data_IF_468568602541
#
_entry.id   IF_468568602541
#
_cell.length_a   1.000
_cell.length_b   1.000
_cell.length_c   1.000
_cell.angle_alpha   90.00
_cell.angle_beta   90.00
_cell.angle_gamma   90.00
#
_symmetry.space_group_name_H-M   'P 1'
#
loop_
_entity.id
_entity.type
_entity.pdbx_description
1 polymer ?
#
# COMPACT_ATOMS: atom_id res chain seq x y z
N UNK A 1 40.14 -28.04 27.07
CA UNK A 1 38.69 -28.71 26.27
C UNK A 1 37.51 -29.26 27.08
N UNK A 2 38.12 -30.52 27.44
CA UNK A 2 37.36 -31.63 27.84
C UNK A 2 37.53 -31.58 29.23
N UNK A 3 37.88 -30.25 30.23
CA UNK A 3 38.01 -30.19 31.65
C UNK A 3 36.65 -29.11 31.58
N UNK A 4 36.65 -28.24 30.83
CA UNK A 4 35.39 -27.06 30.51
C UNK A 4 34.07 -27.58 29.82
N UNK A 5 34.05 -28.47 29.36
CA UNK A 5 32.87 -29.22 29.26
C UNK A 5 32.14 -29.71 30.18
N UNK A 6 33.44 -30.80 30.92
CA UNK A 6 32.37 -31.54 32.02
C UNK A 6 32.11 -30.75 33.03
N UNK A 7 33.13 -29.21 33.50
CA UNK A 7 32.36 -27.99 34.18
C UNK A 7 31.22 -27.51 33.81
N UNK A 8 30.79 -26.93 32.62
CA UNK A 8 30.36 -26.90 31.89
C UNK A 8 28.67 -27.63 32.26
N UNK A 9 28.44 -28.99 31.95
CA UNK A 9 27.74 -30.41 31.92
C UNK A 9 27.29 -30.35 33.02
N UNK A 10 28.23 -30.22 34.16
CA UNK A 10 28.00 -30.54 36.10
C UNK A 10 27.04 -29.05 36.19
N UNK A 11 27.70 -28.14 35.63
CA UNK A 11 27.25 -26.62 36.38
C UNK A 11 25.24 -26.77 35.37
N UNK A 12 25.31 -27.02 34.31
CA UNK A 12 23.92 -26.72 33.82
C UNK A 12 23.18 -27.96 34.18
N UNK A 13 23.25 -29.38 34.71
CA UNK A 13 22.38 -30.53 35.34
C UNK A 13 22.14 -29.98 36.92
N UNK A 14 23.43 -29.23 37.51
CA UNK A 14 22.77 -28.67 38.61
C UNK A 14 22.15 -27.24 38.98
N UNK A 15 21.86 -26.44 38.17
CA UNK A 15 21.02 -25.76 37.76
C UNK A 15 20.09 -25.86 38.40
N UNK A 16 19.69 -24.50 39.27
CA UNK A 16 18.42 -24.61 40.35
C UNK A 16 18.08 -22.90 40.12
N UNK A 17 17.55 -22.33 39.54
CA UNK A 17 16.85 -20.78 39.39
C UNK A 17 15.76 -20.40 40.66
N UNK A 18 15.01 -21.20 41.04
CA UNK A 18 13.99 -21.65 41.90
C UNK A 18 14.47 -22.19 43.12
N UNK A 19 15.80 -21.93 43.60
CA UNK A 19 16.18 -22.40 44.44
C UNK A 19 15.87 -21.54 46.16
N UNK A 20 15.07 -22.37 46.87
CA UNK A 20 14.28 -21.85 48.27
C UNK A 20 15.16 -22.34 49.53
N UNK A 21 15.10 -21.62 50.48
CA UNK A 21 15.89 -21.65 51.97
C UNK A 21 15.04 -23.54 52.28
N UNK A 22 15.64 -24.40 52.06
CA UNK A 22 15.13 -25.38 52.63
C UNK A 22 16.01 -26.94 52.33
N UNK A 23 16.00 -27.76 53.03
CA UNK A 23 16.45 -29.18 52.81
C UNK A 23 15.65 -30.57 52.34
N UNK A 24 14.32 -30.12 51.65
CA UNK A 24 13.69 -31.25 51.32
C UNK A 24 13.84 -31.57 50.01
N UNK A 25 13.84 -32.67 49.98
CA UNK A 25 14.61 -33.46 48.80
C UNK A 25 13.30 -33.21 47.30
N UNK A 26 12.15 -33.47 47.83
CA UNK A 26 10.73 -33.05 47.31
C UNK A 26 10.45 -31.66 46.34
N UNK A 27 11.02 -30.70 47.16
CA UNK A 27 10.97 -29.22 46.46
C UNK A 27 12.19 -29.21 45.92
N UNK A 28 13.60 -29.46 46.42
CA UNK A 28 14.76 -29.16 45.19
C UNK A 28 14.55 -29.85 43.99
N UNK A 29 13.70 -31.08 43.80
CA UNK A 29 13.28 -31.81 42.58
C UNK A 29 12.23 -30.83 42.08
N UNK A 30 11.57 -30.12 42.48
CA UNK A 30 10.33 -29.39 41.54
C UNK A 30 11.07 -28.08 41.52
N UNK A 31 11.68 -27.44 42.43
CA UNK A 31 12.58 -26.74 42.09
C UNK A 31 13.59 -27.18 40.40
N UNK A 32 13.81 -27.99 40.57
CA UNK A 32 15.10 -28.44 39.60
C UNK A 32 13.92 -28.86 38.06
N UNK A 33 12.95 -29.18 38.42
CA UNK A 33 12.12 -29.27 36.98
C UNK A 33 11.81 -28.04 36.56
N UNK A 34 11.23 -27.04 37.36
CA UNK A 34 10.61 -25.85 37.19
C UNK A 34 11.74 -25.05 36.70
N UNK A 35 12.84 -25.12 36.41
CA UNK A 35 14.14 -24.29 36.00
C UNK A 35 14.82 -24.86 34.64
N UNK A 36 14.27 -26.01 34.67
CA UNK A 36 14.01 -26.68 33.27
C UNK A 36 13.31 -26.74 32.23
N UNK A 37 11.97 -26.41 33.13
CA UNK A 37 10.95 -26.35 31.90
C UNK A 37 10.86 -24.51 31.59
N UNK A 38 11.10 -23.58 32.46
CA UNK A 38 11.33 -22.55 32.34
C UNK A 38 12.69 -22.17 31.53
N UNK A 39 13.63 -22.34 31.49
CA UNK A 39 14.83 -22.69 30.66
C UNK A 39 14.12 -22.80 28.86
N UNK A 40 13.37 -23.81 28.88
CA UNK A 40 12.59 -24.38 27.41
C UNK A 40 12.18 -23.54 27.15
N UNK A 41 10.87 -23.51 27.91
CA UNK A 41 10.10 -22.11 27.40
C UNK A 41 11.51 -20.97 26.80
N UNK A 42 12.03 -20.35 27.61
CA UNK A 42 12.97 -19.17 27.52
C UNK A 42 13.45 -19.54 25.84
N UNK A 43 14.38 -20.47 25.92
CA UNK A 43 14.94 -20.62 24.26
C UNK A 43 13.93 -21.06 23.48
N UNK A 44 12.72 -21.71 23.63
CA UNK A 44 11.64 -21.37 22.34
C UNK A 44 11.15 -20.25 22.29
N UNK A 45 10.69 -18.85 23.26
CA UNK A 45 10.20 -17.80 22.82
C UNK A 45 11.32 -17.05 22.05
N UNK A 46 12.58 -16.97 22.58
CA UNK A 46 13.97 -16.52 21.84
C UNK A 46 13.82 -16.92 20.34
N UNK A 47 13.74 -18.60 20.49
CA UNK A 47 13.24 -18.67 18.69
C UNK A 47 12.75 -18.13 18.08
N UNK A 48 11.09 -18.18 18.97
CA UNK A 48 9.88 -17.78 17.84
C UNK A 48 9.91 -16.20 17.26
N UNK A 49 10.87 -15.29 18.48
CA UNK A 49 10.97 -13.65 18.51
C UNK A 49 11.83 -13.47 17.18
N UNK A 50 13.62 -14.46 17.30
CA UNK A 50 14.52 -14.46 16.01
C UNK A 50 13.58 -14.62 14.67
N UNK A 51 13.01 -15.73 14.69
CA UNK A 51 12.02 -16.63 13.64
C UNK A 51 11.33 -15.12 13.01
N UNK A 52 10.28 -14.46 14.09
CA UNK A 52 9.58 -13.48 13.50
C UNK A 52 9.80 -12.19 13.30
N UNK A 53 11.38 -11.37 13.81
CA UNK A 53 12.51 -10.68 13.04
C UNK A 53 12.80 -11.62 11.74
N UNK A 54 13.37 -12.45 11.52
CA UNK A 54 13.90 -12.77 10.49
C UNK A 54 12.67 -13.05 8.91
N UNK A 55 11.49 -13.12 9.71
CA UNK A 55 10.13 -13.36 8.59
C UNK A 55 9.45 -11.68 8.21
N UNK A 56 9.54 -11.15 9.35
CA UNK A 56 9.41 -9.76 8.81
C UNK A 56 10.51 -9.26 7.91
N UNK A 57 10.50 -9.07 6.90
CA UNK A 57 10.85 -8.44 5.76
C UNK A 57 10.84 -6.81 6.08
N UNK A 58 11.81 -5.97 6.35
CA UNK A 58 11.74 -5.02 6.33
C UNK A 58 10.45 -3.92 5.44
N UNK A 59 9.99 -3.78 5.39
CA UNK A 59 8.69 -3.00 4.59
C UNK A 59 9.50 -2.15 3.89
N UNK A 60 10.64 -1.66 2.93
CA UNK A 60 10.96 -0.83 2.28
C UNK A 60 10.00 -0.48 1.30
N UNK A 61 10.11 0.90 1.99
CA UNK A 61 9.00 1.71 1.11
C UNK A 61 10.35 2.14 0.02
N UNK A 62 9.76 1.79 -0.87
CA UNK A 62 10.93 2.33 -2.09
C UNK A 62 9.89 3.44 -2.84
N UNK A 63 10.64 4.45 -3.53
CA UNK A 63 10.64 5.90 -3.84
C UNK A 63 10.99 5.88 -5.35
N UNK A 64 9.75 5.71 -6.04
CA UNK A 64 10.37 5.54 -7.65
C UNK A 64 9.97 7.02 -8.71
N UNK A 65 10.64 7.89 -8.51
CA UNK A 65 10.46 9.16 -9.10
C UNK A 65 9.89 9.56 -10.57
N UNK A 66 9.29 10.01 -11.46
CA UNK A 66 8.78 9.63 -12.44
C UNK A 66 8.53 8.98 -13.09
N UNK A 67 7.78 7.38 -13.02
CA UNK A 67 7.85 6.01 -13.65
C UNK A 67 7.08 6.64 -14.93
N UNK A 68 7.67 6.20 -16.07
CA UNK A 68 6.93 6.12 -17.13
C UNK A 68 5.38 4.92 -16.77
N UNK A 69 4.71 5.45 -18.07
CA UNK A 69 3.37 4.58 -17.60
C UNK A 69 2.89 2.69 -17.58
N UNK A 70 4.28 2.35 -18.69
CA UNK A 70 4.46 1.07 -18.57
C UNK A 70 5.36 0.47 -16.99
N UNK A 71 6.31 1.47 -16.32
CA UNK A 71 6.31 1.08 -14.95
C UNK A 71 5.37 1.04 -13.85
N UNK A 72 4.82 1.97 -14.06
CA UNK A 72 3.49 2.36 -13.47
C UNK A 72 2.43 1.06 -13.54
N UNK A 73 2.00 0.52 -14.41
CA UNK A 73 1.16 -0.30 -14.62
C UNK A 73 1.54 -1.90 -14.24
N UNK A 74 2.95 -1.89 -14.42
CA UNK A 74 3.95 -3.16 -13.76
C UNK A 74 3.54 -2.89 -12.18
N UNK A 75 4.01 -2.07 -11.66
CA UNK A 75 4.36 -2.00 -10.23
C UNK A 75 2.30 -2.12 -9.72
N UNK A 76 1.36 -0.98 -10.29
CA UNK A 76 0.29 -1.18 -9.40
C UNK A 76 -0.30 -2.89 -10.35
N UNK A 77 0.11 -3.60 -10.76
CA UNK A 77 0.12 -5.41 -11.12
C UNK A 77 0.36 -5.71 -9.96
N UNK A 78 1.73 -5.42 -9.51
CA UNK A 78 2.41 -6.76 -8.35
C UNK A 78 1.99 -5.68 -6.87
N UNK A 79 1.54 -4.53 -6.87
CA UNK A 79 1.59 -3.75 -5.25
C UNK A 79 0.10 -3.15 -4.88
N UNK A 80 -0.56 -3.34 -6.23
CA UNK A 80 -2.09 -2.72 -5.92
C UNK A 80 -1.93 -2.08 -4.68
N UNK A 81 -2.40 -3.04 -3.39
CA UNK A 81 -3.12 -2.76 -2.41
C UNK A 81 -1.59 -2.07 -1.50
N UNK A 82 -0.79 -1.41 -1.75
CA UNK A 82 0.70 -0.78 -0.90
C UNK A 82 1.02 0.27 -1.83
N UNK A 83 1.07 0.75 -2.95
CA UNK A 83 1.01 1.43 -3.54
C UNK A 83 0.53 2.85 -3.75
N UNK A 84 1.30 3.89 -2.65
CA UNK A 84 1.22 5.22 -2.18
C UNK A 84 1.48 5.58 -3.96
N UNK A 85 0.89 6.73 -4.20
CA UNK A 85 0.88 8.00 -5.11
C UNK A 85 0.69 9.42 -4.82
N UNK A 86 1.38 9.87 -4.49
CA UNK A 86 1.55 11.27 -3.79
C UNK A 86 1.32 12.34 -5.23
N UNK A 87 -0.03 12.39 -5.41
CA UNK A 87 0.26 14.07 -6.20
C UNK A 87 0.95 14.97 -5.78
N UNK A 88 1.97 15.49 -6.73
CA UNK A 88 2.87 16.48 -6.66
C UNK A 88 2.54 18.07 -6.61
N UNK A 89 1.00 18.21 -7.78
CA UNK A 89 0.59 19.28 -7.61
C UNK A 89 -0.61 18.62 -7.64
N UNK A 90 -2.12 19.85 -7.11
CA UNK A 90 -3.43 19.48 -6.95
C UNK A 90 -4.10 19.91 -8.26
N UNK A 91 -3.50 20.89 -8.99
CA UNK A 91 -3.80 21.85 -10.03
C UNK A 91 -2.47 22.08 -10.97
N UNK A 92 -2.89 21.66 -12.32
CA UNK A 92 -1.89 22.22 -13.34
C UNK A 92 -2.43 22.94 -14.41
N UNK A 93 -1.89 24.13 -14.97
CA UNK A 93 -2.43 24.75 -15.74
C UNK A 93 -2.30 23.94 -16.87
N UNK A 94 -3.42 24.05 -17.97
CA UNK A 94 -4.04 23.48 -18.64
C UNK A 94 -3.40 23.37 -19.98
N UNK A 95 -2.41 24.62 -20.14
CA UNK A 95 -1.42 25.44 -21.23
C UNK A 95 -0.31 24.36 -21.19
N UNK A 96 -0.30 23.62 -20.12
CA UNK A 96 0.97 22.38 -19.99
C UNK A 96 0.62 20.92 -20.69
N UNK A 97 -0.45 21.01 -20.59
CA UNK A 97 -0.84 19.44 -21.07
C UNK A 97 -1.74 19.32 -22.10
N UNK A 98 -2.15 20.07 -23.12
CA UNK A 98 -3.42 20.75 -23.99
C UNK A 98 -2.61 22.17 -24.76
N UNK A 99 -2.29 21.78 -26.29
CA UNK A 99 -2.21 22.77 -26.86
C UNK A 99 -3.24 22.84 -28.37
N UNK A 100 -3.85 24.38 -27.82
CA UNK A 100 -4.89 24.63 -28.91
C UNK A 100 -4.35 25.30 -29.66
N UNK A 101 -4.31 25.31 -31.00
CA UNK A 101 -3.93 26.14 -32.45
C UNK A 101 -5.42 26.51 -32.49
N UNK A 102 -6.49 27.55 -32.41
CA UNK A 102 -7.43 27.86 -33.40
C UNK A 102 -7.44 28.38 -34.48
N UNK A 103 -7.82 27.26 -35.46
CA UNK A 103 -8.10 28.47 -36.76
C UNK A 103 -9.54 28.71 -37.13
N UNK A 104 -9.79 29.80 -37.44
CA UNK A 104 -10.67 30.50 -37.54
C UNK A 104 -10.88 30.32 -38.73
N UNK A 105 -12.29 29.79 -39.08
CA UNK A 105 -12.30 30.48 -40.48
C UNK A 105 -13.52 31.47 -40.57
N UNK A 106 -13.37 32.25 -41.93
CA UNK A 106 -13.83 33.94 -41.76
C UNK A 106 -16.04 33.34 -41.88
N UNK A 107 -16.23 34.37 -40.98
CA UNK A 107 -17.82 34.11 -40.83
C UNK A 107 -18.50 33.95 -42.23
N UNK A 108 -17.97 34.52 -43.30
CA UNK A 108 -18.68 34.64 -44.51
C UNK A 108 -18.60 33.21 -45.08
N UNK A 109 -17.87 31.79 -43.90
CA UNK A 109 -18.12 30.41 -44.61
C UNK A 109 -18.33 30.22 -43.62
N UNK A 110 -19.20 30.63 -42.85
CA UNK A 110 -20.08 29.67 -41.37
C UNK A 110 -21.37 29.12 -41.55
N UNK A 111 -21.82 28.20 -41.45
CA UNK A 111 -23.42 27.95 -41.80
C UNK A 111 -23.85 28.77 -40.80
N UNK A 112 -23.46 29.35 -40.07
CA UNK A 112 -24.26 30.27 -38.95
C UNK A 112 -24.80 31.10 -39.46
N UNK A 113 -24.27 31.75 -40.61
CA UNK A 113 -24.59 32.90 -41.59
C UNK A 113 -25.67 32.28 -43.26
N UNK A 114 -25.42 31.15 -42.82
CA UNK A 114 -26.83 30.88 -44.66
C UNK A 114 -27.97 30.96 -43.96
N UNK A 115 -28.47 31.17 -45.44
CA UNK A 115 -30.09 31.50 -45.58
C UNK A 115 -30.96 30.45 -44.68
N UNK A 116 -30.37 29.17 -44.70
CA UNK A 116 -31.52 28.13 -44.21
C UNK A 116 -31.26 27.89 -42.91
N UNK A 117 -29.88 28.55 -42.12
CA UNK A 117 -29.75 28.74 -40.43
C UNK A 117 -30.88 29.85 -40.37
N UNK A 118 -30.71 30.94 -40.87
CA UNK A 118 -31.32 32.53 -40.74
C UNK A 118 -32.97 31.71 -40.95
N UNK A 119 -33.37 30.96 -41.51
CA UNK A 119 -34.88 30.93 -41.90
C UNK A 119 -35.01 29.82 -40.59
N UNK A 120 -34.23 28.66 -40.23
CA UNK A 120 -34.56 27.97 -39.34
C UNK A 120 -34.89 28.59 -38.24
N UNK A 121 -34.45 29.86 -37.63
CA UNK A 121 -34.20 30.55 -36.78
C UNK A 121 -35.44 31.49 -36.90
N UNK A 122 -35.52 32.50 -37.77
CA UNK A 122 -36.80 33.04 -38.15
C UNK A 122 -37.94 32.22 -37.81
N UNK A 123 -37.87 30.97 -38.18
CA UNK A 123 -39.76 30.11 -37.76
C UNK A 123 -40.22 30.08 -39.41
N UNK A 124 -39.47 30.02 -40.46
CA UNK A 124 -40.81 30.17 -41.39
C UNK A 124 -40.93 29.11 -41.60
N UNK A 125 -41.42 28.05 -40.91
CA UNK A 125 -42.34 26.86 -41.15
C UNK A 125 -44.13 27.44 -40.63
N UNK A 126 -44.57 28.07 -41.46
CA UNK A 126 -46.11 27.45 -41.75
C UNK A 126 -47.23 27.38 -39.98
N UNK A 127 -47.15 29.19 -40.57
CA UNK A 127 -48.29 30.12 -39.46
C UNK A 127 -49.28 30.65 -40.49
N UNK A 128 -49.79 30.19 -41.98
CA UNK A 128 -50.59 31.05 -42.10
C UNK A 128 -51.74 29.39 -42.94
N UNK A 129 -51.59 28.47 -42.51
CA UNK A 129 -52.47 27.41 -43.07
C UNK A 129 -53.46 27.28 -42.30
N UNK A 130 -53.56 27.39 -41.02
CA UNK A 130 -54.98 27.87 -40.12
C UNK A 130 -56.18 28.67 -40.11
N UNK A 131 -55.53 29.73 -41.03
CA UNK A 131 -56.91 30.89 -40.63
C UNK A 131 -57.51 31.12 -42.13
N UNK A 132 -57.74 30.45 -43.35
CA UNK A 132 -58.41 29.92 -44.56
C UNK A 132 -59.73 29.23 -44.45
N UNK A 133 -60.00 28.52 -43.48
CA UNK A 133 -61.28 27.65 -43.40
C UNK A 133 -62.11 27.92 -41.86
N UNK A 134 -62.34 29.05 -42.25
CA UNK A 134 -63.79 29.48 -41.09
C UNK A 134 -64.45 30.31 -42.03
#
# INVERSE_FOLDING_TARGET
TIKIKRLLKKNLIELNMFQANGSNRHQINYQRIATRLYLFVLVISLIIINFYLLLNEDLQQNTIHQPSEFQYKELEKTYSSNLYYPCSTVSMNYSTVIMIEPYFHQICSSDLISDAWINFINGDHVMNDIFYNI
#
